data_IF_075174531090
#
_entry.id   IF_075174531090
#
_cell.length_a   1.000
_cell.length_b   1.000
_cell.length_c   1.000
_cell.angle_alpha   90.00
_cell.angle_beta   90.00
_cell.angle_gamma   90.00
#
_symmetry.space_group_name_H-M   'P 1'
#
loop_
_entity.id
_entity.type
_entity.pdbx_description
1 polymer ?
#
# COMPACT_ATOMS: atom_id res chain seq x y z
N UNK A 1 26.82 -4.59 -15.34
CA UNK A 1 25.97 -4.45 -15.41
C UNK A 1 24.84 -3.42 -14.44
N UNK A 2 24.62 -2.67 -13.90
CA UNK A 2 24.25 -2.31 -12.65
C UNK A 2 22.64 -1.97 -13.03
N UNK A 3 21.27 -2.93 -13.46
CA UNK A 3 20.47 -2.41 -13.54
C UNK A 3 19.86 -1.11 -12.93
N UNK A 4 19.61 -0.06 -13.22
CA UNK A 4 19.29 1.10 -12.59
C UNK A 4 17.95 0.15 -11.96
N UNK A 5 17.13 -0.22 -11.03
CA UNK A 5 16.41 -0.37 -10.06
C UNK A 5 15.94 0.81 -9.36
N UNK A 6 14.99 1.28 -9.50
CA UNK A 6 14.46 2.06 -9.56
C UNK A 6 14.18 2.08 -7.66
N UNK A 7 14.42 2.69 -6.77
CA UNK A 7 14.30 2.55 -5.81
C UNK A 7 13.05 1.98 -4.82
N UNK A 8 12.48 1.09 -4.40
CA UNK A 8 11.45 0.87 -3.34
C UNK A 8 10.74 1.91 -3.02
N UNK A 9 9.35 1.95 -3.38
CA UNK A 9 8.43 3.15 -2.75
C UNK A 9 7.96 2.64 -1.76
N UNK A 10 7.32 3.42 -0.66
CA UNK A 10 6.24 3.16 0.33
C UNK A 10 5.43 2.33 -0.25
N UNK A 11 4.45 1.42 0.22
CA UNK A 11 3.64 0.19 0.12
C UNK A 11 4.28 -0.48 -1.41
N UNK A 12 5.20 -0.61 -1.43
CA UNK A 12 5.75 -2.06 -2.39
C UNK A 12 6.12 -2.83 -1.41
N UNK A 13 6.19 -3.86 -2.04
CA UNK A 13 6.02 -5.15 -1.54
C UNK A 13 7.22 -5.97 -1.69
N UNK A 14 7.93 -6.45 -1.00
CA UNK A 14 9.59 -6.76 -1.48
C UNK A 14 9.61 -8.02 -0.81
N UNK A 15 10.89 -9.18 -1.56
CA UNK A 15 10.60 -10.57 -0.84
C UNK A 15 12.32 -10.23 -1.01
N UNK A 16 12.92 -10.73 -0.10
CA UNK A 16 14.35 -10.09 0.68
C UNK A 16 14.93 -11.95 0.23
N UNK A 17 16.55 -12.05 -0.12
CA UNK A 17 16.65 -13.23 -0.84
C UNK A 17 17.25 -13.78 0.58
N UNK A 18 17.66 -13.92 1.41
CA UNK A 18 17.99 -14.18 3.24
C UNK A 18 17.38 -13.83 4.29
N UNK A 19 16.30 -14.03 4.77
CA UNK A 19 15.83 -13.77 5.76
C UNK A 19 16.51 -13.60 7.76
N UNK A 20 17.72 -13.90 7.06
CA UNK A 20 18.93 -13.64 8.16
C UNK A 20 19.82 -11.65 7.73
N UNK A 21 19.15 -11.15 6.64
CA UNK A 21 19.45 -10.04 5.91
C UNK A 21 18.91 -8.79 6.75
N UNK A 22 17.33 -9.45 7.06
CA UNK A 22 16.57 -8.41 8.00
C UNK A 22 16.98 -8.37 9.32
N UNK A 23 17.33 -6.81 9.28
CA UNK A 23 17.53 -6.51 10.35
C UNK A 23 16.26 -5.47 11.56
N UNK A 24 16.09 -5.94 12.74
CA UNK A 24 14.83 -5.47 13.17
C UNK A 24 15.43 -4.57 14.15
N UNK A 25 14.68 -3.40 14.66
CA UNK A 25 14.93 -2.67 15.76
C UNK A 25 14.55 -3.81 17.31
N UNK A 26 13.96 -4.51 17.22
CA UNK A 26 13.51 -4.99 18.50
C UNK A 26 13.95 -6.45 18.45
N UNK A 27 13.80 -7.39 19.45
CA UNK A 27 13.91 -8.92 19.13
C UNK A 27 12.94 -9.62 17.84
N UNK A 28 13.20 -9.87 16.91
CA UNK A 28 12.46 -10.65 16.28
C UNK A 28 11.23 -11.52 16.69
N UNK A 29 9.92 -11.23 16.41
CA UNK A 29 8.77 -11.85 16.84
C UNK A 29 8.87 -13.51 16.50
N UNK A 30 8.70 -14.41 17.92
CA UNK A 30 8.07 -15.83 17.31
C UNK A 30 7.37 -16.21 16.08
N UNK A 31 6.39 -15.37 15.97
CA UNK A 31 5.68 -15.62 14.37
C UNK A 31 6.58 -15.08 13.25
N UNK A 32 7.41 -14.68 13.10
CA UNK A 32 8.40 -14.26 11.70
C UNK A 32 9.64 -15.62 11.77
N UNK A 33 9.09 -16.37 11.44
CA UNK A 33 10.12 -17.48 11.18
C UNK A 33 10.78 -17.69 10.12
N UNK A 34 12.38 -17.79 9.70
CA UNK A 34 12.50 -17.97 8.46
C UNK A 34 11.39 -18.50 7.17
N UNK A 35 10.79 -19.63 7.37
CA UNK A 35 10.46 -20.11 6.63
C UNK A 35 8.75 -18.97 6.45
N UNK A 36 8.32 -18.54 7.11
CA UNK A 36 7.32 -17.27 6.44
C UNK A 36 8.41 -16.27 5.84
N UNK A 37 9.06 -16.02 6.13
CA UNK A 37 9.83 -14.83 5.86
C UNK A 37 10.08 -14.81 4.87
N UNK A 38 10.38 -16.44 3.90
CA UNK A 38 10.86 -16.60 2.53
C UNK A 38 9.71 -16.59 1.74
N UNK A 39 8.43 -16.76 2.13
CA UNK A 39 6.87 -16.65 0.98
C UNK A 39 6.01 -15.17 1.36
N UNK A 40 6.38 -14.41 2.38
CA UNK A 40 5.34 -13.46 3.16
C UNK A 40 6.52 -12.09 2.65
N UNK A 41 6.26 -11.50 1.87
CA UNK A 41 6.76 -10.05 1.41
C UNK A 41 6.54 -9.16 2.47
N UNK A 42 7.56 -8.58 2.34
CA UNK A 42 7.75 -6.96 3.49
C UNK A 42 7.11 -5.97 2.93
N UNK A 43 6.64 -4.99 3.52
CA UNK A 43 5.76 -4.01 2.95
C UNK A 43 6.79 -2.64 3.09
N UNK A 44 7.10 -1.59 2.23
CA UNK A 44 7.94 -0.95 2.11
C UNK A 44 7.24 0.24 2.63
N UNK A 45 7.80 0.75 3.72
CA UNK A 45 7.21 1.57 5.03
C UNK A 45 8.18 3.23 4.21
N UNK A 46 7.35 3.84 4.78
CA UNK A 46 7.92 5.59 4.97
C UNK A 46 8.46 6.14 6.46
N UNK A 47 9.88 5.86 5.87
CA UNK A 47 10.82 6.53 6.84
C UNK A 47 12.33 7.35 6.19
N UNK A 48 12.42 7.79 6.95
CA UNK A 48 13.63 8.65 6.68
C UNK A 48 14.84 7.82 7.04
N UNK A 49 15.59 7.17 6.37
CA UNK A 49 16.73 6.29 6.24
C UNK A 49 18.31 6.47 5.68
N UNK A 50 18.82 5.84 5.85
CA UNK A 50 20.45 6.18 5.28
C UNK A 50 20.35 5.40 3.76
N UNK A 51 21.43 6.20 2.89
CA UNK A 51 21.36 5.57 1.80
C UNK A 51 21.56 4.00 1.35
N UNK A 52 20.70 3.08 0.52
CA UNK A 52 20.70 2.12 0.35
C UNK A 52 20.13 0.59 1.67
N UNK A 53 19.79 1.16 2.85
CA UNK A 53 19.00 0.63 3.22
C UNK A 53 17.27 0.99 2.76
N UNK A 54 16.42 -0.15 2.92
CA UNK A 54 14.89 -0.04 2.92
C UNK A 54 14.23 -0.10 4.49
N UNK A 55 12.93 0.39 4.87
CA UNK A 55 12.83 0.73 5.89
C UNK A 55 11.79 -0.27 5.42
N UNK A 56 11.43 -1.49 5.79
CA UNK A 56 10.67 -2.47 5.76
C UNK A 56 9.34 -2.96 7.15
N UNK A 57 8.08 -3.41 6.78
CA UNK A 57 7.29 -4.00 7.92
C UNK A 57 6.83 -5.07 7.62
N UNK A 58 7.55 -5.89 8.67
CA UNK A 58 7.37 -7.60 8.67
C UNK A 58 5.45 -7.68 8.93
N UNK A 59 4.98 -8.71 8.32
CA UNK A 59 3.56 -9.42 8.29
C UNK A 59 3.18 -10.56 8.64
N UNK A 60 3.28 -10.86 9.88
CA UNK A 60 2.48 -12.32 10.30
C UNK A 60 0.80 -12.60 9.65
N UNK A 61 0.30 -13.85 10.12
CA UNK A 61 -0.84 -14.24 9.76
C UNK A 61 -1.98 -13.48 10.33
N UNK A 62 -1.62 -13.20 11.82
CA UNK A 62 -2.63 -12.45 12.20
C UNK A 62 -3.00 -10.78 11.85
N UNK A 63 -3.75 -10.44 12.41
CA UNK A 63 -3.92 -8.62 12.26
C UNK A 63 -2.79 -7.61 12.94
N UNK A 64 -2.91 -8.37 14.20
CA UNK A 64 -1.92 -7.47 15.00
C UNK A 64 -0.39 -7.97 14.86
N UNK A 65 -0.05 -9.31 14.13
CA UNK A 65 1.87 -9.14 14.15
C UNK A 65 2.29 -8.72 13.07
N UNK A 66 2.55 -7.49 13.26
CA UNK A 66 3.75 -6.29 12.63
C UNK A 66 4.93 -6.22 13.28
N UNK A 67 5.81 -6.17 12.68
CA UNK A 67 7.48 -6.10 13.21
C UNK A 67 8.26 -4.57 12.19
N UNK A 68 8.79 -4.02 12.84
CA UNK A 68 9.37 -2.83 12.05
C UNK A 68 10.79 -3.26 11.82
N UNK A 69 11.38 -3.06 10.37
CA UNK A 69 12.57 -3.67 10.38
C UNK A 69 13.11 -2.60 8.73
N UNK A 70 14.22 -3.35 9.19
CA UNK A 70 14.95 -2.82 7.91
C UNK A 70 16.03 -3.82 6.79
N UNK A 71 16.33 -3.50 5.73
CA UNK A 71 17.35 -5.13 4.66
C UNK A 71 17.77 -3.31 3.87
N UNK A 72 19.21 -4.19 3.46
CA UNK A 72 19.56 -3.38 2.16
C UNK A 72 19.54 -3.82 1.25
N UNK A 73 19.00 -2.90 0.29
CA UNK A 73 18.43 -2.95 -1.03
C UNK A 73 18.81 -3.79 -1.97
N UNK A 74 20.17 -3.89 -2.11
CA UNK A 74 21.14 -5.35 -2.70
C UNK A 74 20.36 -6.49 -2.44
N UNK A 75 19.64 -6.94 -1.15
CA UNK A 75 19.24 -7.76 -0.63
C UNK A 75 17.89 -8.34 -1.05
N UNK A 76 17.16 -7.30 -2.01
CA UNK A 76 15.87 -7.43 -2.34
C UNK A 76 16.24 -7.99 -3.87
N UNK A 77 15.35 -9.44 -3.81
CA UNK A 77 15.47 -10.11 -4.87
C UNK A 77 13.86 -9.85 -5.65
N UNK A 78 12.83 -9.68 -5.56
CA UNK A 78 11.91 -8.92 -5.98
C UNK A 78 10.82 -7.33 -5.32
N UNK A 79 10.33 -6.78 -5.98
CA UNK A 79 9.55 -5.75 -6.24
C UNK A 79 8.15 -5.72 -6.83
N UNK A 80 7.54 -5.88 -6.03
CA UNK A 80 6.31 -5.48 -6.93
C UNK A 80 5.58 -4.65 -5.97
N UNK A 81 4.97 -3.46 -7.36
CA UNK A 81 4.66 -2.12 -6.43
C UNK A 81 2.76 -2.57 -6.77
N UNK A 82 2.28 -1.61 -5.59
CA UNK A 82 0.45 -1.32 -5.85
C UNK A 82 0.23 -1.18 -7.17
N UNK A 83 0.79 -0.53 -7.90
CA UNK A 83 0.52 0.07 -9.19
C UNK A 83 0.52 -1.57 -10.56
N UNK A 84 1.41 -2.45 -10.40
CA UNK A 84 1.60 -3.57 -10.91
C UNK A 84 0.32 -4.46 -10.60
N UNK A 85 0.24 -4.61 -9.28
CA UNK A 85 -0.93 -5.62 -9.29
C UNK A 85 -1.95 -4.93 -9.09
N UNK A 86 -2.23 -3.93 -9.58
CA UNK A 86 -3.99 -3.35 -10.41
C UNK A 86 -3.94 -3.47 -11.93
N UNK A 87 -2.36 -3.52 -12.44
CA UNK A 87 -2.37 -3.77 -14.02
C UNK A 87 -2.39 -5.48 -14.05
N UNK A 88 -1.84 -6.60 -13.39
CA UNK A 88 -2.12 -7.64 -13.48
C UNK A 88 -3.47 -8.12 -13.39
N UNK A 89 -4.60 -7.74 -12.61
CA UNK A 89 -5.93 -7.87 -12.68
C UNK A 89 -6.13 -9.27 -12.04
N UNK A 90 -4.64 -9.75 -11.19
CA UNK A 90 -4.73 -10.98 -10.71
C UNK A 90 -6.09 -11.37 -9.73
N UNK A 91 -6.88 -10.34 -9.26
CA UNK A 91 -8.10 -11.17 -8.70
C UNK A 91 -9.24 -11.60 -9.21
N UNK A 92 -9.16 -11.21 -10.77
CA UNK A 92 -9.70 -12.47 -11.96
C UNK A 92 -9.57 -13.48 -11.84
N UNK A 93 -8.11 -14.29 -11.60
CA UNK A 93 -7.88 -15.22 -11.37
C UNK A 93 -8.49 -15.64 -10.34
N UNK A 94 -8.73 -15.37 -8.92
CA UNK A 94 -9.09 -15.59 -7.94
C UNK A 94 -9.83 -17.14 -7.68
N UNK A 95 -9.20 -17.60 -7.47
CA UNK A 95 -10.91 -19.42 -6.54
C UNK A 95 -11.79 -18.39 -6.18
N UNK A 96 -13.02 -19.06 -5.87
CA UNK A 96 -14.40 -18.53 -5.85
C UNK A 96 -14.38 -18.26 -4.00
N UNK A 97 -13.34 -18.47 -3.05
CA UNK A 97 -13.48 -18.53 -1.79
C UNK A 97 -12.96 -17.45 -1.60
N UNK A 98 -11.80 -16.73 -2.41
CA UNK A 98 -11.34 -15.65 -2.30
C UNK A 98 -12.14 -14.47 -3.07
N UNK A 99 -12.48 -14.43 -4.06
CA UNK A 99 -13.30 -13.96 -4.98
C UNK A 99 -14.76 -13.45 -4.61
N UNK A 100 -15.12 -14.19 -3.59
CA UNK A 100 -16.39 -13.83 -3.11
C UNK A 100 -16.07 -13.17 -1.48
N UNK A 101 -15.08 -12.99 -1.04
CA UNK A 101 -15.09 -11.71 -0.51
C UNK A 101 -15.08 -10.76 -0.06
N UNK A 102 -15.91 -9.85 0.31
CA UNK A 102 -16.47 -8.42 0.31
C UNK A 102 -15.45 -7.13 -0.54
N UNK A 103 -13.77 -7.24 0.21
CA UNK A 103 -12.89 -6.88 -0.41
C UNK A 103 -12.78 -6.87 -2.03
N UNK A 104 -12.65 -8.10 -2.10
CA UNK A 104 -11.93 -8.69 -3.16
C UNK A 104 -13.28 -8.32 -4.66
N UNK A 105 -14.32 -8.21 -4.16
CA UNK A 105 -15.94 -8.26 -4.51
C UNK A 105 -15.92 -6.59 -4.89
N UNK A 106 -15.38 -5.93 -4.23
CA UNK A 106 -15.73 -4.36 -4.16
C UNK A 106 -14.43 -3.86 -5.08
N UNK A 107 -13.32 -4.62 -5.03
CA UNK A 107 -11.98 -4.16 -5.97
C UNK A 107 -12.58 -4.53 -7.20
N UNK A 108 -13.08 -5.77 -7.52
CA UNK A 108 -13.48 -6.41 -8.61
C UNK A 108 -14.49 -4.91 -9.71
N UNK A 109 -15.78 -4.27 -9.20
CA UNK A 109 -16.53 -3.19 -8.96
C UNK A 109 -15.96 -2.32 -9.42
N UNK A 110 -14.67 -1.66 -8.09
CA UNK A 110 -13.95 -0.05 -8.58
C UNK A 110 -12.97 -0.57 -9.46
N UNK A 111 -12.54 -1.16 -9.75
CA UNK A 111 -11.22 -0.89 -10.82
C UNK A 111 -11.27 -0.63 -12.09
N UNK A 112 -12.39 -0.61 -12.52
CA UNK A 112 -12.85 -0.23 -14.01
C UNK A 112 -13.16 1.70 -13.74
N UNK A 113 -14.15 2.06 -13.16
CA UNK A 113 -14.06 3.77 -12.47
C UNK A 113 -12.85 3.79 -12.18
N UNK A 114 -11.58 3.38 -11.31
CA UNK A 114 -10.16 3.91 -11.40
C UNK A 114 -9.34 4.08 -12.76
N UNK A 115 -9.47 3.06 -13.62
CA UNK A 115 -9.09 3.17 -14.74
C UNK A 115 -9.55 4.33 -15.78
N UNK A 116 -10.86 4.61 -15.97
CA UNK A 116 -11.91 5.55 -16.49
C UNK A 116 -11.18 6.69 -16.07
N UNK A 117 -10.77 7.28 -14.78
CA UNK A 117 -10.12 8.46 -14.62
C UNK A 117 -9.06 8.64 -15.34
N UNK A 118 -8.27 7.69 -15.71
CA UNK A 118 -6.77 7.97 -15.78
C UNK A 118 -5.72 8.32 -15.11
N UNK A 119 -6.03 7.98 -14.01
CA UNK A 119 -5.22 8.09 -12.35
C UNK A 119 -4.46 6.71 -12.48
N UNK A 120 -2.87 7.04 -11.88
CA UNK A 120 -2.33 5.85 -11.44
C UNK A 120 -2.47 5.45 -10.13
N UNK A 121 -2.82 4.33 -9.97
CA UNK A 121 -3.54 3.60 -8.64
C UNK A 121 -3.21 2.17 -8.79
N UNK A 122 -3.10 1.66 -7.29
CA UNK A 122 -2.90 0.38 -7.04
C UNK A 122 -3.71 0.17 -5.97
N UNK A 123 -3.17 -1.52 -5.41
CA UNK A 123 -3.66 -2.34 -4.21
C UNK A 123 -2.67 -2.71 -3.87
N UNK A 124 -2.87 -2.08 -2.22
CA UNK A 124 -2.45 -2.58 -0.90
C UNK A 124 -2.52 -2.97 -0.09
N UNK A 125 -2.49 -3.00 1.37
CA UNK A 125 -2.75 -3.38 2.34
C UNK A 125 -2.87 -5.35 1.95
N UNK A 126 -4.08 -5.63 3.27
CA UNK A 126 -4.43 -6.96 2.86
C UNK A 126 -4.70 -8.09 1.51
N UNK A 127 -5.54 -7.06 0.93
CA UNK A 127 -5.64 -7.92 -0.86
C UNK A 127 -4.29 -7.75 -1.54
N UNK A 128 -3.82 -6.41 -1.67
CA UNK A 128 -2.47 -6.59 -2.20
C UNK A 128 -1.52 -7.96 -1.85
N UNK A 129 -1.34 -7.53 -0.47
CA UNK A 129 -0.42 -8.67 0.36
C UNK A 129 -0.86 -9.95 -0.43
N UNK A 130 -2.15 -10.70 -0.46
CA UNK A 130 -2.84 -11.30 -0.32
C UNK A 130 -2.69 -12.05 -2.14
N UNK A 131 -2.76 -10.89 -2.77
CA UNK A 131 -2.63 -10.75 -5.07
C UNK A 131 -1.18 -11.15 -4.93
N UNK A 132 -0.09 -10.39 -4.33
CA UNK A 132 0.96 -10.37 -5.01
C UNK A 132 1.59 -11.85 -3.90
N UNK A 133 1.11 -12.35 -2.92
CA UNK A 133 2.12 -13.54 -2.31
C UNK A 133 1.33 -14.90 -2.56
N UNK A 134 -0.12 -14.64 -2.81
CA UNK A 134 -0.73 -16.34 -3.00
C UNK A 134 -1.05 -16.61 -1.61
N UNK A 135 -0.80 -15.84 -1.01
CA UNK A 135 -0.75 -16.25 0.50
C UNK A 135 -2.09 -15.60 1.36
N UNK A 136 -3.49 -16.26 1.43
CA UNK A 136 -4.23 -15.35 2.27
C UNK A 136 -4.74 -15.35 3.55
N UNK A 137 -4.68 -13.71 3.84
CA UNK A 137 -4.81 -13.47 5.47
C UNK A 137 -6.07 -12.88 4.78
N UNK A 138 -6.96 -12.51 3.87
CA UNK A 138 -8.09 -11.97 3.76
C UNK A 138 -9.68 -12.73 4.95
N UNK A 139 -10.42 -11.55 5.22
CA UNK A 139 -11.32 -12.36 6.10
C UNK A 139 -12.42 -11.23 5.65
N UNK A 140 -13.69 -11.86 6.18
CA UNK A 140 -15.12 -11.26 5.73
C UNK A 140 -15.23 -10.03 6.44
N UNK A 141 -14.23 -9.19 6.98
CA UNK A 141 -13.96 -8.36 7.63
C UNK A 141 -13.14 -7.28 7.57
N UNK A 142 -12.56 -7.82 5.93
CA UNK A 142 -11.36 -7.06 5.74
C UNK A 142 -11.60 -5.95 4.58
N UNK A 143 -10.49 -4.92 5.02
CA UNK A 143 -10.76 -3.19 4.12
C UNK A 143 -10.44 -3.34 2.96
N UNK A 144 -10.74 -2.68 1.80
CA UNK A 144 -9.97 -2.46 0.81
C UNK A 144 -8.75 -1.47 0.69
N UNK A 145 -7.65 -1.42 1.18
CA UNK A 145 -6.68 -0.71 0.75
C UNK A 145 -6.37 -0.01 -0.25
N UNK A 146 -6.33 1.40 -0.76
CA UNK A 146 -6.17 1.45 -2.31
C UNK A 146 -4.93 2.30 -2.18
N UNK A 147 -4.54 2.64 -3.04
CA UNK A 147 -3.01 4.10 -3.20
C UNK A 147 -3.24 4.98 -4.29
N UNK A 148 -3.41 5.89 -4.53
CA UNK A 148 -3.07 6.75 -5.57
C UNK A 148 -1.77 7.73 -5.66
N UNK A 149 -1.05 7.34 -6.59
CA UNK A 149 0.05 8.09 -6.97
C UNK A 149 -0.42 9.21 -7.42
N UNK A 150 -0.44 10.71 -6.93
CA UNK A 150 -0.30 11.74 -7.70
C UNK A 150 0.87 13.06 -7.57
N UNK A 151 2.16 12.72 -8.51
CA UNK A 151 2.61 13.64 -8.38
C UNK A 151 2.27 15.14 -8.57
N UNK A 152 1.20 15.11 -8.93
CA UNK A 152 0.66 16.77 -9.15
C UNK A 152 -0.57 16.98 -8.40
N UNK A 153 -0.92 17.87 -7.87
CA UNK A 153 -1.94 18.79 -7.13
C UNK A 153 -2.95 18.07 -7.39
N UNK A 154 -3.80 17.35 -6.55
CA UNK A 154 -5.25 16.78 -7.09
C UNK A 154 -6.37 18.15 -6.88
N UNK A 155 -6.68 18.66 -7.23
CA UNK A 155 -7.62 19.69 -7.35
C UNK A 155 -8.83 19.00 -6.33
N UNK A 156 -9.48 20.13 -5.22
CA UNK A 156 -9.89 19.35 -4.06
C UNK A 156 -11.46 18.76 -4.40
N UNK A 157 -12.00 19.40 -5.21
CA UNK A 157 -13.75 19.60 -5.91
C UNK A 157 -13.30 18.15 -6.60
N UNK A 158 -12.14 17.99 -7.52
CA UNK A 158 -11.83 16.51 -8.00
C UNK A 158 -12.06 15.31 -7.12
N UNK A 159 -11.28 15.75 -5.99
CA UNK A 159 -11.18 14.49 -4.59
C UNK A 159 -12.29 14.17 -4.22
N UNK A 160 -13.13 15.25 -4.09
CA UNK A 160 -14.79 15.23 -3.23
C UNK A 160 -15.38 14.18 -4.12
N UNK A 161 -15.90 14.80 -5.87
CA UNK A 161 -15.92 13.69 -6.97
C UNK A 161 -15.49 12.41 -7.23
N UNK A 162 -14.85 11.91 -6.66
CA UNK A 162 -13.73 10.68 -7.16
C UNK A 162 -13.99 10.32 -5.61
N UNK A 163 -14.65 10.86 -4.34
CA UNK A 163 -14.62 10.39 -3.13
C UNK A 163 -16.21 10.12 -3.45
N UNK A 164 -17.41 10.70 -3.70
CA UNK A 164 -18.62 10.61 -4.00
C UNK A 164 -18.81 9.25 -5.03
N UNK A 165 -18.17 9.12 -5.55
CA UNK A 165 -18.26 8.36 -6.68
C UNK A 165 -18.05 6.87 -6.24
N UNK A 166 -16.61 6.68 -5.54
CA UNK A 166 -16.28 5.60 -4.66
C UNK A 166 -17.48 5.02 -3.87
N UNK A 167 -18.15 5.88 -2.80
CA UNK A 167 -18.96 5.85 -1.78
C UNK A 167 -20.24 5.73 -2.52
N UNK A 168 -20.60 5.98 -3.42
CA UNK A 168 -21.69 5.53 -4.47
C UNK A 168 -21.87 3.85 -5.06
N UNK A 169 -20.72 4.07 -5.19
CA UNK A 169 -20.55 1.89 -5.62
C UNK A 169 -20.41 1.32 -4.88
N UNK A 170 -19.77 2.22 -3.85
CA UNK A 170 -19.85 0.75 -2.37
C UNK A 170 -20.61 0.40 -1.69
N UNK A 171 -22.43 1.51 -2.09
CA UNK A 171 -23.49 1.26 -1.88
C UNK A 171 -23.63 -0.41 -1.94
N UNK A 172 -23.27 -0.76 -3.21
CA UNK A 172 -23.26 -1.85 -3.71
C UNK A 172 -22.12 -2.77 -3.57
N UNK A 173 -21.34 -2.81 -2.72
CA UNK A 173 -20.04 -3.91 -2.84
C UNK A 173 -19.75 -3.12 -1.08
N UNK A 174 -20.22 -4.53 -0.14
CA UNK A 174 -20.09 -4.45 1.13
C UNK A 174 -18.75 -4.30 2.05
N UNK A 175 -17.82 -4.05 1.55
CA UNK A 175 -16.51 -3.17 1.90
C UNK A 175 -16.37 -2.28 2.17
N UNK A 176 -15.54 -1.75 3.31
CA UNK A 176 -14.70 -0.54 3.54
C UNK A 176 -13.54 -0.23 2.70
N UNK A 177 -13.73 1.12 1.88
CA UNK A 177 -12.46 1.56 1.02
C UNK A 177 -11.91 2.49 1.99
N UNK A 178 -10.31 2.65 1.81
CA UNK A 178 -9.86 3.45 2.49
C UNK A 178 -8.20 3.82 1.15
N UNK A 179 -9.02 4.60 0.77
CA UNK A 179 -7.63 5.37 -0.63
C UNK A 179 -6.54 6.43 -0.33
N UNK A 180 -5.30 6.27 0.24
CA UNK A 180 -4.60 6.81 0.47
C UNK A 180 -4.17 7.57 -1.03
N UNK A 181 -3.59 9.04 -0.84
CA UNK A 181 -3.02 9.71 -2.14
C UNK A 181 -1.34 9.94 -1.53
N UNK A 182 -0.19 9.01 -2.26
CA UNK A 182 0.94 9.70 -2.47
C UNK A 182 1.67 10.55 -3.18
N UNK A 183 2.12 11.80 -2.69
CA UNK A 183 2.25 13.23 -3.49
C UNK A 183 4.25 12.96 -3.69
N UNK A 184 4.78 11.97 -3.14
CA UNK A 184 6.03 11.56 -3.69
C UNK A 184 6.91 11.98 -2.39
N UNK A 185 6.52 13.17 -1.84
CA UNK A 185 6.55 13.52 -0.10
C UNK A 185 6.35 12.77 0.96
N UNK A 186 5.53 12.69 0.81
CA UNK A 186 4.20 11.65 1.80
C UNK A 186 3.00 11.24 1.38
N UNK A 187 2.06 10.91 2.05
CA UNK A 187 0.68 9.98 1.92
C UNK A 187 -0.42 10.09 3.03
N UNK A 188 -1.42 10.64 2.60
CA UNK A 188 -2.54 11.13 3.18
C UNK A 188 -4.04 10.54 2.58
N UNK A 189 -4.75 10.58 3.29
CA UNK A 189 -6.02 10.15 3.43
C UNK A 189 -7.03 10.99 2.00
N UNK A 190 -7.47 10.05 1.18
CA UNK A 190 -8.30 11.00 -0.05
C UNK A 190 -9.32 11.53 0.84
N UNK A 191 -10.46 10.97 1.85
CA UNK A 191 -10.99 10.96 2.50
C UNK A 191 -11.13 12.53 3.58
N UNK A 192 -9.77 12.65 4.11
CA UNK A 192 -9.41 13.92 4.49
C UNK A 192 -9.28 15.26 3.53
N UNK A 193 -8.66 15.40 2.22
CA UNK A 193 -8.93 15.58 1.50
C UNK A 193 -9.84 16.68 0.75
N UNK A 194 -10.83 15.48 0.30
CA UNK A 194 -12.01 15.89 0.05
C UNK A 194 -12.91 16.37 1.18
N UNK A 195 -12.60 16.56 2.31
CA UNK A 195 -13.22 17.42 3.55
C UNK A 195 -12.89 18.44 3.38
N UNK A 196 -14.09 18.96 4.77
CA UNK A 196 -14.02 20.62 4.48
C UNK A 196 -12.76 21.09 5.36
N UNK A 197 -11.65 20.72 6.03
CA UNK A 197 -10.78 20.90 7.13
C UNK A 197 -9.73 21.60 6.50
N UNK A 198 -9.46 22.04 5.46
CA UNK A 198 -8.46 22.64 4.92
C UNK A 198 -7.24 22.42 4.76
N UNK A 199 -7.05 21.22 5.55
CA UNK A 199 -5.70 20.50 6.31
C UNK A 199 -5.66 18.99 6.28
N UNK A 200 -4.50 18.65 5.99
CA UNK A 200 -4.74 17.11 5.96
C UNK A 200 -3.72 16.39 6.79
N UNK A 201 -3.69 15.35 7.49
CA UNK A 201 -2.18 14.79 7.91
C UNK A 201 -2.03 14.15 7.09
N UNK A 202 -0.48 14.49 6.66
CA UNK A 202 0.14 13.91 5.52
C UNK A 202 1.26 12.99 6.44
N UNK A 203 1.29 11.88 6.14
CA UNK A 203 2.75 10.72 6.62
C UNK A 203 3.98 10.81 5.94
N UNK A 204 4.54 11.74 6.48
CA UNK A 204 6.15 11.43 5.68
C UNK A 204 7.09 11.19 6.53
N UNK A 205 8.48 10.87 5.64
CA UNK A 205 9.37 9.62 6.18
C UNK A 205 9.76 10.21 7.83
N UNK A 206 9.68 11.40 8.34
CA UNK A 206 9.66 11.85 9.35
C UNK A 206 8.65 12.28 10.15
N UNK A 207 7.71 11.58 10.39
CA UNK A 207 6.45 11.48 10.75
C UNK A 207 5.45 12.63 10.27
N UNK A 208 3.82 12.55 10.93
CA UNK A 208 2.73 13.09 10.63
C UNK A 208 2.85 14.67 10.69
N UNK A 209 2.50 15.46 9.43
CA UNK A 209 2.69 16.74 9.54
C UNK A 209 1.29 17.38 8.87
N UNK A 210 0.72 18.27 10.10
CA UNK A 210 -0.47 18.53 9.41
C UNK A 210 -0.47 20.04 8.19
N UNK A 211 -0.99 19.27 7.41
CA UNK A 211 -0.22 20.77 6.18
C UNK A 211 -1.82 20.73 5.32
N UNK A 212 -1.79 22.17 4.86
CA UNK A 212 -2.72 22.77 4.02
C UNK A 212 -2.59 22.54 2.64
N UNK A 213 -1.53 22.47 2.29
CA UNK A 213 -1.16 21.76 0.97
C UNK A 213 -0.17 20.69 0.63
N UNK A 214 -0.60 19.60 0.83
CA UNK A 214 0.50 17.75 0.54
C UNK A 214 1.39 17.92 0.17
N UNK A 215 1.55 18.86 -1.53
CA UNK A 215 2.22 18.79 -2.40
C UNK A 215 3.41 20.28 -2.51
N UNK A 216 3.02 21.09 -1.74
CA UNK A 216 3.96 22.01 -1.22
C UNK A 216 5.28 21.62 -0.48
N UNK A 217 4.72 20.74 0.28
CA UNK A 217 5.71 19.95 1.48
C UNK A 217 6.94 20.06 0.88
N UNK A 218 8.19 20.43 1.19
CA UNK A 218 9.03 20.90 1.42
C UNK A 218 10.03 19.54 2.21
N UNK A 219 10.85 18.94 1.10
CA UNK A 219 11.59 17.56 1.67
C UNK A 219 12.15 18.58 2.55
N UNK A 220 12.38 18.75 3.84
CA UNK A 220 13.68 19.79 4.57
C UNK A 220 14.34 18.59 4.97
#
# INVERSE_FOLDING_TARGET
>A
MSIDREAPRPHDLVWIEDPEDIVSVSAMPAWATSEWLSIAPAVVRRETVERGVVPIGLRGRARNERCAAFVNVERIVRCVTPEALAESRGWLAADDALANLPCMRALAFIAPELDALQLTWGVTGSVGFALASGVSTLRQDSDLDLLLRADRPLPRDGAHALLQSLLSLLQAAPARIDMQVDTGHGGFALAEWAGQSGRVMLKTGRGPLLVADPWAARAS
#
